data_IF_100892578011
#
_entry.id   IF_100892578011
#
_cell.length_a   1.000
_cell.length_b   1.000
_cell.length_c   1.000
_cell.angle_alpha   90.00
_cell.angle_beta   90.00
_cell.angle_gamma   90.00
#
_symmetry.space_group_name_H-M   'P 1'
#
loop_
_entity.id
_entity.type
_entity.pdbx_description
1 polymer ?
#
# COMPACT_ATOMS: atom_id res chain seq x y z
N UNK A 1 -24.64 10.34 9.40
CA UNK A 1 -23.34 11.22 8.81
C UNK A 1 -23.03 10.46 7.76
N UNK A 2 -22.44 10.76 6.71
CA UNK A 2 -22.36 10.55 5.44
C UNK A 2 -21.03 9.86 5.28
N UNK A 3 -20.30 10.06 5.95
CA UNK A 3 -18.97 9.34 5.80
C UNK A 3 -19.23 8.16 4.61
N UNK A 4 -18.15 7.20 3.89
CA UNK A 4 -18.80 6.36 2.94
C UNK A 4 -17.80 5.76 3.19
N UNK A 5 -16.24 6.47 2.66
CA UNK A 5 -15.39 5.37 2.67
C UNK A 5 -14.03 6.29 2.65
N UNK A 6 -12.83 5.34 3.02
CA UNK A 6 -11.22 6.48 3.06
C UNK A 6 -11.41 6.83 1.88
N UNK A 7 -10.75 7.78 1.15
CA UNK A 7 -11.08 8.19 -0.23
C UNK A 7 -9.73 7.99 -0.39
N UNK A 8 -8.55 9.10 -0.34
CA UNK A 8 -7.09 8.55 -0.16
C UNK A 8 -6.43 8.84 0.77
N UNK A 9 -4.69 8.44 0.93
CA UNK A 9 -3.77 8.57 1.66
C UNK A 9 -2.80 9.54 1.29
N UNK A 10 -2.06 10.18 1.84
CA UNK A 10 -0.78 10.98 1.35
C UNK A 10 0.06 11.01 2.46
N UNK A 11 1.27 10.46 1.86
CA UNK A 11 2.53 10.48 2.49
C UNK A 11 3.67 11.12 2.13
N UNK A 12 4.32 11.09 3.30
CA UNK A 12 5.67 12.55 3.01
C UNK A 12 6.70 11.33 2.81
N UNK A 13 7.53 11.11 1.57
CA UNK A 13 8.70 10.17 1.62
C UNK A 13 9.88 11.20 1.07
N UNK A 14 11.40 10.16 1.26
CA UNK A 14 12.21 11.40 0.45
C UNK A 14 11.91 11.86 -0.70
N UNK A 15 11.98 10.58 -1.73
CA UNK A 15 11.69 11.28 -3.17
C UNK A 15 10.66 10.87 -4.10
N UNK A 16 9.74 11.20 -4.25
CA UNK A 16 8.32 11.39 -4.78
C UNK A 16 8.57 10.17 -5.81
N UNK A 17 9.49 10.67 -6.90
CA UNK A 17 9.38 9.54 -8.19
C UNK A 17 10.32 8.33 -7.92
N UNK A 18 10.95 8.12 -6.80
CA UNK A 18 11.63 6.82 -6.38
C UNK A 18 10.53 5.83 -5.88
N UNK A 19 9.62 6.97 -4.82
CA UNK A 19 8.27 6.01 -4.01
C UNK A 19 7.22 5.99 -5.39
N UNK A 20 6.95 6.42 -6.25
CA UNK A 20 6.14 6.09 -6.96
C UNK A 20 6.78 5.40 -8.02
N UNK A 21 8.14 4.96 -8.25
CA UNK A 21 8.48 3.91 -9.10
C UNK A 21 8.10 2.56 -8.33
N UNK A 22 8.48 2.80 -7.13
CA UNK A 22 8.62 1.35 -6.12
C UNK A 22 6.93 0.70 -6.31
N UNK A 23 5.60 1.40 -5.75
CA UNK A 23 4.28 1.26 -6.24
C UNK A 23 4.02 0.95 -7.65
N UNK A 24 4.75 1.61 -8.41
CA UNK A 24 4.04 1.22 -9.70
C UNK A 24 4.48 -0.17 -9.96
N UNK A 25 5.83 -0.07 -9.71
CA UNK A 25 6.21 -1.75 -10.18
C UNK A 25 5.83 -2.71 -9.15
N UNK A 26 5.35 -2.57 -7.67
CA UNK A 26 5.02 -3.80 -7.09
C UNK A 26 3.49 -4.05 -6.82
N UNK A 27 2.89 -3.15 -7.21
CA UNK A 27 1.54 -2.56 -6.49
C UNK A 27 1.17 -2.44 -8.02
N UNK A 28 1.06 -1.83 -8.95
CA UNK A 28 0.94 -1.47 -10.38
C UNK A 28 0.30 -0.37 -10.30
N UNK A 29 0.21 0.38 -9.64
CA UNK A 29 -0.31 1.58 -9.76
C UNK A 29 0.05 2.68 -10.64
N UNK A 30 -0.76 3.18 -11.50
CA UNK A 30 -0.60 4.47 -12.27
C UNK A 30 -0.60 5.28 -11.95
N UNK A 31 0.56 6.11 -12.60
CA UNK A 31 0.61 7.62 -12.11
C UNK A 31 -1.10 8.40 -12.83
N UNK A 32 -1.40 9.54 -12.19
CA UNK A 32 -2.87 10.04 -12.64
C UNK A 32 -2.24 11.88 -13.18
N UNK A 33 -1.76 12.10 -11.91
CA UNK A 33 -0.82 13.63 -11.79
C UNK A 33 0.59 13.61 -11.34
N UNK A 34 1.47 14.51 -12.04
CA UNK A 34 2.65 14.85 -11.64
C UNK A 34 2.84 16.12 -10.93
N UNK A 35 3.36 16.81 -9.75
CA UNK A 35 4.16 18.03 -10.07
C UNK A 35 5.06 18.18 -8.98
N UNK A 36 5.85 19.30 -9.41
CA UNK A 36 7.15 19.33 -8.55
C UNK A 36 6.67 18.63 -7.46
N UNK A 37 7.74 17.74 -6.73
CA UNK A 37 7.86 17.05 -5.52
C UNK A 37 6.38 16.64 -4.92
N UNK A 38 5.87 16.10 -6.33
CA UNK A 38 4.47 14.95 -5.71
C UNK A 38 4.00 14.33 -7.01
N UNK A 39 3.53 13.28 -6.59
CA UNK A 39 3.11 12.29 -7.34
C UNK A 39 1.40 11.59 -7.05
N UNK A 40 0.93 11.79 -7.79
CA UNK A 40 -0.83 11.27 -7.10
C UNK A 40 -0.85 9.85 -8.15
N UNK A 41 -0.55 8.92 -7.81
CA UNK A 41 -1.29 7.23 -7.94
C UNK A 41 -2.71 6.88 -8.08
N UNK A 42 -2.86 6.29 -8.85
CA UNK A 42 -4.12 5.16 -8.61
C UNK A 42 -4.10 3.94 -8.93
N UNK A 43 -4.87 2.76 -7.86
CA UNK A 43 -4.45 1.35 -8.17
C UNK A 43 -5.17 0.70 -9.03
N UNK A 44 -5.19 -0.16 -9.30
CA UNK A 44 -5.51 -0.47 -10.81
C UNK A 44 -7.12 -0.83 -10.98
N UNK A 45 -7.68 -1.27 -10.03
CA UNK A 45 -8.87 -0.79 -9.72
C UNK A 45 -9.67 -0.19 -9.22
N UNK A 46 -9.46 1.26 -9.14
CA UNK A 46 -9.88 1.85 -8.44
C UNK A 46 -10.65 2.80 -8.95
N UNK A 47 -11.58 3.58 -8.69
CA UNK A 47 -12.45 4.81 -9.65
C UNK A 47 -12.46 5.97 -8.90
N UNK A 48 -11.66 6.18 -7.84
CA UNK A 48 -11.21 7.30 -7.22
C UNK A 48 -10.21 8.31 -8.21
N UNK A 49 -10.45 9.49 -8.00
CA UNK A 49 -9.36 10.18 -8.93
C UNK A 49 -7.51 10.07 -8.99
N UNK A 50 -7.74 9.57 -7.30
CA UNK A 50 -6.02 9.28 -6.74
C UNK A 50 -6.53 8.38 -5.58
N UNK A 51 -5.58 7.31 -5.33
CA UNK A 51 -5.92 6.50 -3.69
C UNK A 51 -4.57 6.94 -3.09
N UNK A 52 -3.34 7.51 -3.59
CA UNK A 52 -2.08 7.72 -3.13
C UNK A 52 -1.40 8.70 -3.69
N UNK A 53 -1.24 10.09 -2.89
CA UNK A 53 -0.38 10.92 -2.54
C UNK A 53 0.88 10.64 -2.15
N UNK A 54 1.98 10.87 -2.79
CA UNK A 54 3.37 11.09 -2.25
C UNK A 54 4.21 12.54 -2.44
N UNK A 55 4.79 12.88 -1.23
CA UNK A 55 5.35 14.02 -1.11
C UNK A 55 6.57 14.06 -1.13
N UNK A 56 7.51 14.69 -1.50
CA UNK A 56 8.95 14.59 -1.21
C UNK A 56 9.23 15.59 -0.40
N UNK A 57 9.54 14.88 1.04
CA UNK A 57 10.14 15.81 1.88
C UNK A 57 12.06 16.15 2.35
N UNK A 58 12.36 15.23 1.36
CA UNK A 58 13.53 15.66 1.49
C UNK A 58 14.77 14.49 1.25
N UNK A 59 16.20 14.08 1.03
CA UNK A 59 16.64 13.40 1.06
C UNK A 59 17.36 13.02 2.68
N UNK A 60 16.75 13.93 3.43
CA UNK A 60 18.03 14.00 4.27
C UNK A 60 16.57 13.64 5.70
N UNK A 61 15.36 13.82 5.32
CA UNK A 61 14.31 13.67 5.89
C UNK A 61 14.48 12.01 6.82
N UNK A 62 13.77 12.25 8.18
CA UNK A 62 13.97 11.35 9.32
C UNK A 62 12.89 9.68 8.79
N UNK A 63 13.63 8.98 9.40
CA UNK A 63 12.58 7.63 9.31
C UNK A 63 11.47 8.08 9.79
N UNK A 64 9.67 7.22 9.68
CA UNK A 64 9.01 7.66 10.33
C UNK A 64 9.73 7.44 12.06
N UNK A 65 8.42 8.02 12.89
CA UNK A 65 8.61 7.75 13.79
C UNK A 65 7.49 6.88 14.42
N UNK A 66 6.25 6.38 13.91
CA UNK A 66 5.73 5.82 14.37
C UNK A 66 6.01 4.47 14.27
N UNK A 67 5.32 3.97 15.47
CA UNK A 67 5.43 2.53 16.17
C UNK A 67 4.73 2.22 17.39
N UNK A 68 5.16 1.04 17.73
CA UNK A 68 4.71 1.08 18.96
C UNK A 68 4.41 1.89 19.93
N UNK A 69 5.68 2.44 20.12
CA UNK A 69 6.35 3.76 20.94
C UNK A 69 5.45 5.20 21.23
N UNK A 70 4.66 5.03 19.94
CA UNK A 70 4.00 6.52 19.59
C UNK A 70 2.72 6.47 18.92
N UNK A 71 1.75 7.36 19.25
CA UNK A 71 0.68 7.45 18.36
C UNK A 71 0.50 7.78 16.60
N UNK A 72 0.00 7.19 15.73
CA UNK A 72 0.39 7.44 14.29
C UNK A 72 -0.33 6.57 13.44
N UNK A 73 -0.10 6.71 12.48
CA UNK A 73 -0.25 5.30 11.43
C UNK A 73 0.72 4.39 11.48
N UNK A 74 0.27 2.97 11.25
CA UNK A 74 0.61 2.03 11.56
C UNK A 74 0.68 1.54 9.91
N UNK A 75 0.12 1.23 9.58
CA UNK A 75 0.18 0.89 8.00
C UNK A 75 -0.73 1.37 7.27
N UNK A 76 -1.14 1.09 5.70
CA UNK A 76 -2.05 1.25 4.86
C UNK A 76 -2.40 -0.11 4.68
N UNK A 77 -3.17 -0.74 4.24
CA UNK A 77 -3.74 -2.09 3.91
C UNK A 77 -4.73 -1.70 2.33
N UNK A 78 -3.85 -2.38 0.97
CA UNK A 78 -4.47 -2.01 0.01
C UNK A 78 -5.33 -4.22 -0.58
N UNK A 79 -6.15 -4.06 -1.07
CA UNK A 79 -7.08 -5.09 -1.30
C UNK A 79 -6.72 -5.29 -2.80
N UNK A 80 -6.73 -6.95 -3.23
CA UNK A 80 -6.51 -7.62 -4.30
C UNK A 80 -7.71 -8.23 -4.25
N UNK A 81 -8.34 -8.85 -5.81
CA UNK A 81 -9.96 -9.33 -6.38
C UNK A 81 -9.43 -10.63 -5.57
N UNK A 82 -8.39 -11.24 -6.31
CA UNK A 82 -8.20 -12.50 -6.21
C UNK A 82 -6.53 -12.91 -5.66
N UNK A 83 -6.90 -14.50 -5.11
CA UNK A 83 -5.81 -14.88 -4.26
C UNK A 83 -4.21 -15.10 -5.70
N UNK A 84 -4.57 -15.06 -7.15
CA UNK A 84 -4.13 -15.44 -7.58
C UNK A 84 -3.11 -14.04 -7.95
N UNK A 85 -3.68 -12.60 -7.89
CA UNK A 85 -3.30 -11.14 -7.63
C UNK A 85 -2.35 -11.06 -6.54
N UNK A 86 -2.67 -11.71 -5.11
CA UNK A 86 -1.98 -11.76 -3.71
C UNK A 86 -0.90 -12.36 -4.37
N UNK A 87 -0.91 -13.79 -5.23
CA UNK A 87 0.76 -14.16 -5.49
C UNK A 87 1.51 -13.42 -6.15
N UNK A 88 1.08 -12.80 -7.25
CA UNK A 88 1.97 -11.79 -8.16
C UNK A 88 2.60 -10.56 -7.18
N UNK A 89 1.85 -10.06 -6.41
CA UNK A 89 2.53 -9.26 -5.51
C UNK A 89 3.48 -9.57 -5.00
N UNK A 90 3.17 -10.38 -4.03
CA UNK A 90 3.92 -11.80 -3.16
C UNK A 90 5.61 -11.56 -3.89
N UNK A 91 5.24 -12.45 -5.34
CA UNK A 91 6.52 -12.25 -6.06
C UNK A 91 7.38 -11.02 -6.19
N UNK A 92 6.55 -10.21 -6.55
CA UNK A 92 7.47 -8.54 -6.63
C UNK A 92 7.97 -8.13 -5.47
N UNK A 93 7.20 -8.46 -4.45
CA UNK A 93 7.69 -8.12 -3.15
C UNK A 93 9.15 -8.66 -2.62
N UNK A 94 9.59 -9.78 -2.98
CA UNK A 94 10.37 -10.49 -2.52
C UNK A 94 11.46 -10.69 -3.69
N UNK A 95 11.17 -9.80 -4.65
CA UNK A 95 12.06 -9.60 -5.61
C UNK A 95 12.82 -7.93 -5.35
N UNK A 96 11.80 -7.45 -4.87
CA UNK A 96 12.63 -6.17 -4.19
C UNK A 96 12.75 -6.18 -2.60
N UNK A 97 12.77 -7.20 -1.75
CA UNK A 97 13.70 -7.48 -0.50
C UNK A 97 12.22 -6.98 0.28
N UNK A 98 11.21 -6.79 -0.12
CA UNK A 98 9.81 -5.22 0.52
C UNK A 98 9.38 -6.53 1.45
N UNK A 99 9.18 -7.88 1.49
CA UNK A 99 7.93 -8.76 2.08
C UNK A 99 8.80 -8.45 3.80
N UNK A 100 7.88 -8.61 3.96
CA UNK A 100 8.43 -8.69 6.17
C UNK A 100 7.60 -9.89 6.92
N UNK A 101 6.46 -9.81 6.12
CA UNK A 101 5.82 -11.24 6.75
C UNK A 101 4.19 -11.53 5.89
N UNK A 102 3.69 -12.31 6.49
CA UNK A 102 2.36 -12.54 5.63
C UNK A 102 1.62 -13.44 6.95
N UNK A 103 0.25 -13.23 6.81
CA UNK A 103 -0.79 -13.93 7.60
C UNK A 103 -1.65 -14.68 6.62
N UNK A 104 -2.51 -15.60 7.41
CA UNK A 104 -3.41 -16.52 7.12
C UNK A 104 -4.56 -16.77 7.96
N UNK A 105 -5.56 -15.80 7.91
CA UNK A 105 -6.49 -15.49 9.08
C UNK A 105 -7.99 -16.40 9.11
N UNK A 106 -7.82 -17.17 7.97
CA UNK A 106 -9.02 -17.96 7.44
C UNK A 106 -10.03 -16.90 6.86
N UNK A 107 -10.65 -15.96 7.14
CA UNK A 107 -11.19 -14.73 6.10
C UNK A 107 -10.64 -13.85 5.27
N UNK A 108 -9.30 -13.07 5.57
CA UNK A 108 -8.62 -12.69 5.21
C UNK A 108 -6.55 -13.12 4.83
N UNK A 109 -5.94 -12.73 3.78
CA UNK A 109 -4.99 -13.74 3.73
C UNK A 109 -3.83 -12.15 3.46
N UNK A 110 -2.98 -12.57 3.94
CA UNK A 110 -2.09 -10.63 3.70
C UNK A 110 -0.55 -10.86 3.35
N UNK A 111 -0.01 -10.06 2.99
CA UNK A 111 1.21 -9.60 2.79
C UNK A 111 1.63 -8.73 3.30
N UNK A 112 2.39 -8.49 3.89
CA UNK A 112 2.93 -6.83 5.14
C UNK A 112 4.64 -7.36 4.33
N UNK A 113 4.61 -5.71 4.43
CA UNK A 113 5.84 -5.09 3.10
C UNK A 113 6.52 -3.65 3.92
N UNK A 114 7.56 -3.41 3.47
CA UNK A 114 7.73 -1.91 3.74
C UNK A 114 8.60 -1.53 2.09
N UNK A 115 7.85 -0.46 2.32
CA UNK A 115 8.33 0.41 0.83
C UNK A 115 9.81 1.11 0.76
N UNK A 116 10.06 2.17 -0.04
CA UNK A 116 11.49 2.18 -0.30
C UNK A 116 11.77 3.58 1.35
N UNK A 117 10.78 4.10 1.74
CA UNK A 117 11.38 4.84 3.03
C UNK A 117 10.50 3.85 4.15
N UNK A 118 10.68 2.39 4.31
CA UNK A 118 10.44 2.07 5.39
C UNK A 118 8.90 2.03 5.97
N UNK A 119 8.13 2.65 5.08
CA UNK A 119 6.66 2.54 5.54
C UNK A 119 6.11 1.01 5.29
N UNK A 120 5.37 0.80 6.48
CA UNK A 120 4.49 -0.08 6.61
C UNK A 120 3.32 -0.64 5.63
N UNK A 121 3.36 -1.09 4.75
CA UNK A 121 1.98 -1.58 4.33
C UNK A 121 1.64 -2.83 4.09
N UNK A 122 0.30 -3.26 4.16
CA UNK A 122 -0.16 -4.85 3.62
C UNK A 122 -1.37 -4.56 2.63
N UNK A 123 -0.86 -5.86 1.61
CA UNK A 123 -2.02 -6.61 0.81
C UNK A 123 -3.23 -7.22 0.84
N UNK A 124 -3.71 -7.21 1.00
CA UNK A 124 -4.88 -8.30 1.86
C UNK A 124 -5.38 -8.77 0.55
N UNK A 125 -6.07 -10.42 0.44
CA UNK A 125 -6.88 -10.69 0.19
C UNK A 125 -7.90 -11.15 0.62
N UNK A 126 -9.37 -10.25 0.77
CA UNK A 126 -10.29 -11.16 1.58
C UNK A 126 -10.89 -12.10 0.61
N UNK A 127 -11.59 -13.23 2.14
CA UNK A 127 -12.16 -14.30 1.55
C UNK A 127 -14.04 -13.91 0.84
N UNK A 128 -14.06 -14.39 -0.31
CA UNK A 128 -15.61 -14.09 -0.84
C UNK A 128 -16.38 -15.02 -0.29
N UNK A 129 -17.30 -13.70 0.39
CA UNK A 129 -18.66 -14.50 0.89
C UNK A 129 -19.29 -15.69 0.54
N UNK A 130 -19.35 -16.10 -0.01
CA UNK A 130 -19.62 -17.26 -0.54
C UNK A 130 -18.76 -18.69 -0.82
N UNK A 131 -17.56 -17.94 -0.08
CA UNK A 131 -16.32 -19.78 0.15
C UNK A 131 -16.26 -20.08 1.35
N UNK A 132 -16.88 -18.72 2.40
CA UNK A 132 -16.98 -18.98 3.48
C UNK A 132 -17.84 -19.70 4.03
N UNK A 133 -17.30 -20.95 5.32
CA UNK A 133 -17.92 -22.04 6.01
C UNK A 133 -18.73 -21.35 6.99
N UNK A 134 -19.49 -21.81 7.91
CA UNK A 134 -20.34 -21.74 8.83
C UNK A 134 -19.52 -22.73 9.79
N UNK A 135 -18.72 -23.15 10.20
CA UNK A 135 -18.15 -23.70 11.03
C UNK A 135 -17.32 -22.89 12.08
#
# INVERSE_FOLDING_TARGET
MPIRRLNHAVLFVRDADRAARFYQQVLGFREVFAMSGARFLQAPGSANDHDLGLFTAGASAQPSSAGRGSVGLYHLAWEVATLGELREVRERLLQEGALIGESDHSTTKSLYARDADGLEFEVAWVVPAALLTDD
#
